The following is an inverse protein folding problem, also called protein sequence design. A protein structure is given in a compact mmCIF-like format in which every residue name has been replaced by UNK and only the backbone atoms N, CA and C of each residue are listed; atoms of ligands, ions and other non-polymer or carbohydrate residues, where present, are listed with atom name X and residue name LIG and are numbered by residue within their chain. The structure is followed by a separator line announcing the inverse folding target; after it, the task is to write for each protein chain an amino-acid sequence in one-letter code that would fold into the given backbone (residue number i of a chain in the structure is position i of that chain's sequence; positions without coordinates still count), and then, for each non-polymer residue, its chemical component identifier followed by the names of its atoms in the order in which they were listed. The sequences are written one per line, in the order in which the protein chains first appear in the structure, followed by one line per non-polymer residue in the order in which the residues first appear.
data_IF_690132449135
#
_entry.id   IF_690132449135
#
_cell.length_a   1.000
_cell.length_b   1.000
_cell.length_c   1.000
_cell.angle_alpha   90.00
_cell.angle_beta   90.00
_cell.angle_gamma   90.00
#
_symmetry.space_group_name_H-M   'P 1'
#
loop_
_entity.id
_entity.type
_entity.pdbx_description
1 polymer ?
#
# COMPACT_ATOMS: atom_id res chain seq x y z
N UNK A 1 -6.48 -5.15 11.64
CA UNK A 1 -5.47 -5.73 10.69
C UNK A 1 -6.08 -6.56 9.58
N UNK A 2 -6.32 -5.99 8.63
CA UNK A 2 -7.12 -6.82 7.73
C UNK A 2 -6.31 -7.48 6.82
N UNK A 3 -6.16 -8.71 6.92
CA UNK A 3 -5.03 -9.68 6.36
C UNK A 3 -5.20 -11.10 6.22
N UNK A 4 -4.71 -11.79 5.32
CA UNK A 4 -4.75 -13.34 5.74
C UNK A 4 -3.38 -14.10 5.67
N UNK A 5 -3.35 -14.81 6.89
CA UNK A 5 -2.07 -16.04 6.86
C UNK A 5 -2.80 -16.87 6.82
N UNK A 6 -1.37 -18.15 6.06
CA UNK A 6 -1.76 -19.29 5.96
C UNK A 6 -2.12 -20.23 7.25
N UNK A 7 -2.16 -21.56 7.96
CA UNK A 7 -2.28 -22.16 8.76
C UNK A 7 -0.95 -23.18 9.31
N UNK A 8 0.26 -22.17 8.94
CA UNK A 8 1.03 -22.66 9.26
C UNK A 8 2.09 -21.80 10.43
N UNK A 9 3.08 -22.63 10.81
CA UNK A 9 3.71 -21.89 12.19
C UNK A 9 4.40 -20.62 11.67
N UNK A 10 4.09 -19.88 10.60
CA UNK A 10 4.48 -18.88 10.42
C UNK A 10 3.51 -17.86 10.54
N UNK A 11 2.39 -18.59 10.17
CA UNK A 11 1.03 -17.04 10.13
C UNK A 11 0.68 -17.21 11.87
N UNK A 12 1.43 -18.09 12.54
CA UNK A 12 0.99 -18.25 14.22
C UNK A 12 1.86 -17.42 14.49
N UNK A 13 2.89 -17.74 14.32
CA UNK A 13 3.97 -16.80 14.97
C UNK A 13 3.92 -15.12 14.45
N UNK A 14 3.64 -14.72 13.52
CA UNK A 14 3.02 -13.36 12.81
C UNK A 14 1.89 -12.91 13.18
N UNK A 15 0.64 -13.55 13.74
CA UNK A 15 -0.59 -13.45 14.81
C UNK A 15 -0.23 -12.91 16.21
N UNK A 16 0.62 -13.58 16.77
CA UNK A 16 1.30 -13.55 18.36
C UNK A 16 2.06 -12.64 18.06
N UNK A 17 2.53 -12.29 17.31
CA UNK A 17 3.46 -10.52 17.21
C UNK A 17 2.44 -9.58 17.42
N UNK A 18 1.66 -9.42 16.36
CA UNK A 18 0.67 -8.61 15.85
C UNK A 18 0.17 -8.42 17.17
N UNK A 19 -0.48 -9.50 17.75
CA UNK A 19 -1.20 -9.43 19.19
C UNK A 19 -0.42 -8.71 20.34
N UNK A 20 0.60 -8.70 20.22
CA UNK A 20 1.51 -8.59 21.81
C UNK A 20 2.11 -6.95 20.69
N UNK A 21 1.98 -6.63 20.10
CA UNK A 21 1.98 -4.98 19.45
C UNK A 21 0.41 -4.37 19.37
N UNK A 22 -0.17 -5.24 20.30
CA UNK A 22 -1.65 -4.09 20.59
C UNK A 22 -2.69 -4.26 19.03
N UNK A 23 -2.21 -4.75 18.38
CA UNK A 23 -2.68 -5.10 16.97
C UNK A 23 -4.16 -5.85 17.12
N UNK A 24 -5.37 -5.09 16.60
CA UNK A 24 -6.58 -6.29 16.82
C UNK A 24 -5.98 -7.09 15.10
N UNK A 25 -6.14 -8.58 15.69
CA UNK A 25 -5.89 -9.18 14.94
C UNK A 25 -7.39 -10.16 14.56
N UNK A 26 -8.91 -9.55 14.84
CA UNK A 26 -10.06 -10.12 14.86
C UNK A 26 -10.58 -10.37 13.45
N UNK A 27 -9.48 -9.32 12.65
CA UNK A 27 -9.60 -9.47 11.30
C UNK A 27 -8.91 -9.85 9.98
N UNK A 28 -7.80 -10.41 10.50
CA UNK A 28 -7.20 -11.52 10.42
C UNK A 28 -7.54 -12.99 9.67
N UNK A 29 -7.93 -13.12 8.74
CA UNK A 29 -7.99 -14.63 8.22
C UNK A 29 -7.26 -15.99 8.10
N UNK A 30 -7.51 -16.92 8.75
CA UNK A 30 -6.85 -18.24 8.61
C UNK A 30 -7.27 -18.72 7.40
N UNK A 31 -5.86 -18.99 6.41
CA UNK A 31 -6.93 -19.73 5.32
C UNK A 31 -6.11 -21.19 5.01
N UNK A 32 -7.24 -22.03 5.17
CA UNK A 32 -6.69 -23.48 5.51
C UNK A 32 -6.06 -24.28 4.42
N UNK A 33 -4.81 -24.71 4.35
CA UNK A 33 -4.27 -25.50 3.41
C UNK A 33 -3.24 -24.63 2.02
N UNK A 34 -3.19 -23.07 2.75
CA UNK A 34 -2.42 -22.27 2.34
C UNK A 34 -1.21 -22.01 3.19
N UNK A 35 -0.02 -21.86 2.66
CA UNK A 35 1.45 -21.18 3.31
C UNK A 35 1.23 -19.74 3.27
N UNK A 36 1.50 -18.68 4.68
CA UNK A 36 1.70 -17.59 4.63
C UNK A 36 2.43 -17.02 3.73
N UNK A 37 2.68 -15.79 3.29
CA UNK A 37 3.32 -14.84 2.45
C UNK A 37 4.60 -14.61 3.10
N UNK A 38 5.68 -15.13 2.20
CA UNK A 38 7.14 -14.69 2.66
C UNK A 38 7.79 -13.61 1.57
N UNK A 39 8.72 -12.63 2.27
CA UNK A 39 9.60 -12.13 1.53
C UNK A 39 10.76 -12.87 1.61
N UNK A 40 12.08 -13.15 0.71
CA UNK A 40 13.43 -13.40 1.18
C UNK A 40 14.16 -12.45 0.30
N UNK A 41 14.56 -11.89 1.33
CA UNK A 41 15.73 -10.51 1.07
C UNK A 41 17.08 -11.16 1.27
N UNK A 42 18.40 -11.28 -0.08
CA UNK A 42 18.93 -11.18 -0.28
C UNK A 42 19.81 -9.73 -0.43
N UNK A 43 20.78 -9.61 0.44
CA UNK A 43 22.15 -8.31 0.31
C UNK A 43 23.11 -9.11 0.09
N UNK A 44 23.89 -7.93 -0.66
CA UNK A 44 25.29 -8.25 -1.18
C UNK A 44 25.95 -7.35 -0.03
N UNK A 45 27.38 -7.39 -0.62
CA UNK A 45 28.16 -6.46 0.57
C UNK A 45 28.69 -5.07 0.23
N UNK A 46 27.47 -4.48 -0.96
CA UNK A 46 27.59 -3.23 -1.03
C UNK A 46 26.09 -2.87 -0.51
N UNK A 47 25.48 -3.38 0.50
CA UNK A 47 24.05 -3.33 0.62
C UNK A 47 22.71 -2.78 -0.47
N UNK A 48 23.38 -3.44 -1.34
CA UNK A 48 22.05 -3.59 -2.74
C UNK A 48 21.14 -5.08 -1.78
N UNK A 49 20.22 -4.73 -1.71
CA UNK A 49 19.24 -6.42 -2.36
C UNK A 49 18.25 -6.76 -3.70
N UNK A 50 18.05 -7.73 -3.30
CA UNK A 50 16.98 -8.17 -4.35
C UNK A 50 15.74 -9.38 -3.33
N UNK A 51 14.54 -8.75 -3.39
CA UNK A 51 13.29 -9.53 -2.89
C UNK A 51 12.84 -10.54 -3.54
N UNK A 52 13.21 -11.83 -3.43
CA UNK A 52 11.93 -12.73 -3.83
C UNK A 52 10.90 -13.06 -2.96
N UNK A 53 9.45 -12.61 -3.24
CA UNK A 53 8.12 -12.74 -3.14
C UNK A 53 7.09 -14.17 -3.61
N UNK A 54 7.03 -14.55 -2.64
CA UNK A 54 6.01 -15.56 -1.87
C UNK A 54 4.36 -15.20 -1.70
N UNK A 55 3.39 -14.81 -2.61
CA UNK A 55 2.36 -14.34 -1.97
C UNK A 55 1.34 -15.05 -1.17
N UNK A 56 1.60 -16.49 -1.14
CA UNK A 56 0.73 -16.91 0.15
C UNK A 56 -0.31 -16.73 0.23
N UNK A 57 -1.25 -16.84 1.21
CA UNK A 57 -2.28 -16.31 1.61
C UNK A 57 -2.71 -15.02 1.33
N UNK A 58 -1.50 -14.06 1.44
CA UNK A 58 -2.10 -12.69 0.72
C UNK A 58 -3.10 -12.67 -0.11
N UNK A 59 -2.50 -14.13 -1.52
CA UNK A 59 -3.77 -13.74 -2.62
C UNK A 59 -4.94 -14.02 -2.52
N UNK A 60 -5.00 -15.18 -1.40
CA UNK A 60 -6.83 -15.22 -0.86
C UNK A 60 -7.43 -14.03 -0.12
N UNK A 61 -6.86 -13.35 0.39
CA UNK A 61 -7.58 -11.60 0.42
C UNK A 61 -8.79 -11.39 -0.20
N UNK A 62 -9.96 -11.95 -0.65
CA UNK A 62 -10.84 -11.78 -1.39
C UNK A 62 -12.00 -10.30 -1.15
N UNK A 63 -12.93 -9.81 -2.04
CA UNK A 63 -13.46 -8.65 -1.98
C UNK A 63 -14.64 -8.97 -0.84
N UNK A 64 -14.87 -10.29 -0.93
CA UNK A 64 -16.10 -10.63 0.38
C UNK A 64 -15.24 -10.63 1.93
N UNK A 65 -14.33 -11.04 2.07
CA UNK A 65 -13.62 -11.27 3.39
C UNK A 65 -13.20 -8.89 3.84
N UNK A 66 -13.14 -8.67 2.74
CA UNK A 66 -12.93 -6.97 3.04
C UNK A 66 -14.66 -6.59 2.90
N UNK A 67 -15.20 -6.94 2.51
CA UNK A 67 -16.57 -7.13 2.49
C UNK A 67 -17.05 -6.77 4.11
N UNK A 68 -16.82 -8.06 4.90
CA UNK A 68 -17.12 -8.71 5.91
C UNK A 68 -16.59 -7.89 7.02
N UNK A 69 -15.68 -6.69 6.74
CA UNK A 69 -14.97 -5.72 7.76
C UNK A 69 -15.60 -4.51 7.42
N UNK A 70 -16.35 -3.97 6.73
CA UNK A 70 -16.81 -2.97 6.21
C UNK A 70 -17.15 -1.57 7.14
N UNK A 71 -17.62 -2.48 8.32
CA UNK A 71 -18.27 -1.45 9.61
C UNK A 71 -16.52 -1.07 10.37
N UNK A 72 -15.55 -1.62 10.23
CA UNK A 72 -14.41 -1.54 10.94
C UNK A 72 -13.62 -0.10 9.79
N UNK A 73 -13.69 -0.21 8.46
CA UNK A 73 -13.20 0.35 7.55
C UNK A 73 -14.01 1.31 7.70
N UNK A 74 -15.51 1.82 7.97
CA UNK A 74 -16.05 2.94 7.66
C UNK A 74 -16.13 3.72 8.99
N UNK A 75 -15.82 3.06 10.08
CA UNK A 75 -15.49 3.55 11.12
C UNK A 75 -14.49 3.93 11.66
N UNK A 76 -12.91 3.43 10.76
CA UNK A 76 -11.68 4.31 10.68
C UNK A 76 -11.20 5.64 10.81
N UNK A 77 -10.27 6.41 11.12
CA UNK A 77 -9.81 7.69 11.12
C UNK A 77 -9.09 7.43 9.34
N UNK A 78 -8.28 6.20 9.24
CA UNK A 78 -7.70 6.08 7.96
C UNK A 78 -7.53 4.18 7.50
N UNK A 79 -7.51 4.38 6.43
CA UNK A 79 -7.08 3.11 5.55
C UNK A 79 -5.92 2.89 5.09
N UNK A 80 -4.75 2.47 5.54
CA UNK A 80 -3.83 2.17 4.61
C UNK A 80 -3.60 1.34 4.42
N UNK A 81 -3.22 1.36 3.07
CA UNK A 81 -3.01 -0.30 1.97
C UNK A 81 -2.08 -0.25 1.04
N UNK A 82 -1.15 -1.48 0.47
CA UNK A 82 -0.76 -1.65 0.01
C UNK A 82 -1.04 -2.62 -1.57
N UNK A 83 0.11 -3.10 -2.20
CA UNK A 83 -0.47 -3.89 -3.53
C UNK A 83 0.13 -4.97 -3.51
N UNK A 84 0.26 -5.62 -2.37
CA UNK A 84 1.12 -6.93 -2.14
C UNK A 84 -0.71 -8.01 -2.06
N UNK A 85 -1.77 -7.64 -1.83
CA UNK A 85 -2.77 -8.50 -1.84
C UNK A 85 -3.72 -7.72 -3.30
N UNK A 86 -4.80 -8.79 -3.55
CA UNK A 86 -5.48 -8.88 -5.01
C UNK A 86 -6.11 -7.13 -4.98
N UNK A 87 -6.07 -6.67 -6.30
CA UNK A 87 -6.42 -5.29 -6.69
C UNK A 87 -7.52 -5.32 -6.22
N UNK A 88 -8.50 -6.33 -7.11
CA UNK A 88 -10.23 -6.51 -6.85
C UNK A 88 -10.47 -5.55 -5.00
N UNK A 89 -9.59 -6.71 -4.19
CA UNK A 89 -10.01 -6.46 -2.35
C UNK A 89 -9.21 -5.21 -2.06
N UNK A 90 -8.21 -4.39 -2.76
CA UNK A 90 -7.94 -3.44 -2.45
C UNK A 90 -8.43 -1.92 -3.16
N UNK A 91 -9.51 -2.78 -4.41
CA UNK A 91 -10.64 -1.53 -4.59
C UNK A 91 -11.83 -1.64 -3.76
N UNK A 92 -11.92 -2.79 -3.52
CA UNK A 92 -13.68 -2.91 -2.51
C UNK A 92 -13.03 -1.91 -1.15
N UNK A 93 -12.06 -2.18 -0.73
CA UNK A 93 -11.85 -1.30 0.64
C UNK A 93 -11.90 -0.18 0.15
N UNK A 94 -10.61 0.29 -0.53
CA UNK A 94 -11.08 2.01 -1.02
C UNK A 94 -11.98 2.66 -1.08
N UNK A 95 -13.41 1.89 -1.64
CA UNK A 95 -14.82 1.97 -1.95
C UNK A 95 -15.58 2.64 -0.54
N UNK A 96 -15.18 1.11 0.24
CA UNK A 96 -16.10 1.78 1.28
C UNK A 96 -15.38 2.29 2.51
N UNK A 97 -13.97 2.64 2.31
CA UNK A 97 -13.52 3.96 2.99
C UNK A 97 -13.83 5.32 2.54
N UNK A 98 -14.09 5.53 1.31
CA UNK A 98 -14.44 6.71 0.38
C UNK A 98 -16.06 6.67 0.51
N UNK A 99 -16.69 6.01 0.93
CA UNK A 99 -17.91 6.17 0.96
C UNK A 99 -18.36 6.54 2.21
N UNK A 100 -17.67 6.42 3.09
CA UNK A 100 -18.06 6.99 4.64
C UNK A 100 -16.71 8.03 4.77
N UNK A 101 -16.36 8.30 4.11
CA UNK A 101 -15.02 9.30 4.34
C UNK A 101 -14.05 9.26 5.56
N UNK A 102 -13.37 8.14 5.46
CA UNK A 102 -12.38 7.36 5.92
C UNK A 102 -11.27 7.63 4.94
N UNK A 103 -10.45 8.59 5.32
CA UNK A 103 -9.28 8.94 4.47
C UNK A 103 -8.60 7.50 4.00
N UNK A 104 -8.22 7.32 2.79
CA UNK A 104 -7.71 6.68 1.90
C UNK A 104 -6.35 6.92 1.67
N UNK A 105 -4.98 6.09 2.73
CA UNK A 105 -3.18 6.22 2.37
C UNK A 105 -3.22 4.93 1.68
N UNK A 106 -2.37 5.14 0.16
CA UNK A 106 -2.11 4.01 -0.33
C UNK A 106 -0.63 4.35 -0.54
N UNK A 107 0.15 3.10 -0.45
CA UNK A 107 1.67 2.89 -0.67
C UNK A 107 1.20 1.98 -2.20
N UNK A 108 1.98 2.11 -3.29
CA UNK A 108 1.42 2.10 -4.32
C UNK A 108 2.60 0.52 -4.31
N UNK A 109 3.35 0.01 -3.55
CA UNK A 109 4.00 -1.12 -3.39
C UNK A 109 3.46 -2.61 -3.91
N UNK A 110 3.93 -3.44 -4.58
CA UNK A 110 4.89 -3.23 -5.87
C UNK A 110 4.54 -2.56 -7.25
N UNK A 111 5.26 -1.56 -7.63
CA UNK A 111 5.24 -0.93 -8.70
C UNK A 111 4.09 -1.76 -9.92
N UNK A 112 3.14 -1.11 -10.09
CA UNK A 112 2.39 -1.54 -11.61
C UNK A 112 1.20 -0.35 -11.49
N UNK A 113 0.86 -0.19 -13.36
CA UNK A 113 -0.22 0.59 -13.32
C UNK A 113 -1.55 0.12 -12.53
N UNK A 114 -1.96 1.20 -12.40
CA UNK A 114 -3.51 0.82 -11.60
C UNK A 114 -4.58 1.89 -12.23
N UNK A 115 -5.74 1.31 -12.39
CA UNK A 115 -6.92 1.96 -12.88
C UNK A 115 -7.36 3.17 -12.34
N UNK A 116 -7.96 4.69 -13.17
CA UNK A 116 -8.05 5.47 -12.68
C UNK A 116 -9.14 6.07 -11.34
N UNK A 117 -9.91 5.04 -11.40
CA UNK A 117 -11.15 4.60 -10.44
C UNK A 117 -10.58 4.37 -9.27
N UNK A 118 -9.13 3.60 -9.00
CA UNK A 118 -8.75 3.02 -7.83
C UNK A 118 -7.89 5.11 -7.20
N UNK A 119 -7.52 5.39 -8.19
CA UNK A 119 -6.64 6.48 -7.89
C UNK A 119 -7.61 7.53 -7.55
N UNK A 120 -8.51 8.10 -8.04
CA UNK A 120 -9.79 8.76 -7.52
C UNK A 120 -10.56 8.39 -6.67
N UNK A 121 -10.22 7.57 -5.94
CA UNK A 121 -10.49 7.14 -4.49
C UNK A 121 -9.81 7.28 -3.47
N UNK A 122 -8.11 7.82 -3.59
CA UNK A 122 -7.23 8.33 -3.01
C UNK A 122 -6.97 9.27 -2.63
N UNK A 123 -6.62 9.61 -1.27
CA UNK A 123 -6.35 10.65 -0.49
C UNK A 123 -5.14 11.15 -0.79
N UNK A 124 -4.38 10.03 -0.48
CA UNK A 124 -2.67 10.09 0.40
C UNK A 124 -2.44 8.90 -0.52
N UNK A 125 -1.14 8.96 -1.35
CA UNK A 125 -0.19 8.14 -2.53
C UNK A 125 1.27 8.42 -1.94
N UNK A 126 1.91 7.23 -1.63
CA UNK A 126 3.32 7.96 -1.18
C UNK A 126 4.24 6.69 -2.24
N UNK A 127 4.56 7.13 -3.57
CA UNK A 127 4.95 6.43 -4.51
C UNK A 127 6.72 6.54 -3.88
N UNK A 128 7.81 5.55 -4.06
CA UNK A 128 9.03 5.69 -4.62
C UNK A 128 9.37 6.23 -6.05
N UNK A 129 10.64 6.28 -6.85
CA UNK A 129 10.86 6.73 -7.60
C UNK A 129 10.19 5.83 -9.31
N UNK A 130 10.24 4.29 -9.10
CA UNK A 130 10.33 3.46 -9.81
C UNK A 130 8.57 3.47 -9.78
N UNK A 131 7.73 3.68 -8.73
CA UNK A 131 6.24 3.20 -8.74
C UNK A 131 5.55 4.67 -9.44
N UNK A 132 6.33 6.20 -9.12
CA UNK A 132 6.05 7.20 -9.73
C UNK A 132 6.04 6.85 -11.29
N UNK A 133 7.30 6.48 -11.48
CA UNK A 133 7.67 6.29 -13.44
C UNK A 133 6.42 5.35 -13.84
N UNK A 134 5.84 4.21 -12.87
CA UNK A 134 4.96 3.67 -13.27
C UNK A 134 3.67 4.13 -13.60
N UNK A 135 3.00 4.86 -12.74
CA UNK A 135 2.19 5.70 -12.02
C UNK A 135 2.27 6.71 -13.72
N UNK A 136 3.32 7.50 -13.60
CA UNK A 136 3.05 8.64 -14.44
C UNK A 136 3.69 8.86 -15.36
N UNK A 137 4.39 7.48 -15.92
CA UNK A 137 5.43 7.67 -17.33
C UNK A 137 6.56 8.37 -17.20
N UNK A 138 6.45 9.37 -15.85
CA UNK A 138 7.84 10.05 -15.94
C UNK A 138 8.54 9.51 -15.67
N UNK A 139 9.71 8.90 -15.82
CA UNK A 139 11.24 8.79 -15.35
C UNK A 139 11.68 9.96 -13.96
N UNK A 140 11.44 9.53 -13.10
CA UNK A 140 12.17 10.35 -11.69
C UNK A 140 13.90 10.60 -11.34
N UNK A 141 14.74 11.19 -12.01
CA UNK A 141 16.22 11.06 -11.87
C UNK A 141 16.12 12.45 -11.08
N UNK A 142 15.45 13.47 -10.81
CA UNK A 142 16.15 14.59 -9.66
C UNK A 142 14.64 15.37 -9.36
N UNK A 143 14.71 16.27 -9.44
CA UNK A 143 13.70 16.84 -8.12
C UNK A 143 12.66 17.23 -8.90
N UNK A 144 13.14 18.08 -10.30
CA UNK A 144 12.25 18.59 -11.17
C UNK A 144 11.26 17.16 -11.72
N UNK A 145 11.65 16.52 -12.38
CA UNK A 145 11.04 15.19 -12.52
C UNK A 145 10.38 14.63 -11.49
N UNK A 146 10.32 14.75 -10.06
CA UNK A 146 9.70 14.09 -9.26
C UNK A 146 8.30 15.23 -9.25
N UNK A 147 8.52 16.50 -9.06
CA UNK A 147 7.33 17.92 -9.13
C UNK A 147 6.81 17.40 -10.13
N UNK A 148 6.85 16.80 -11.44
CA UNK A 148 6.36 16.59 -12.82
C UNK A 148 5.79 15.41 -12.66
N UNK A 149 5.81 14.67 -11.77
CA UNK A 149 5.29 13.29 -11.47
C UNK A 149 4.26 13.45 -10.51
N UNK A 150 4.43 14.08 -9.30
CA UNK A 150 3.73 14.59 -8.36
C UNK A 150 2.33 15.25 -8.73
N UNK A 151 2.50 16.14 -9.67
CA UNK A 151 1.56 17.07 -10.24
C UNK A 151 0.63 16.61 -11.07
N UNK A 152 1.28 15.10 -11.65
CA UNK A 152 0.22 14.44 -12.44
C UNK A 152 -0.38 13.70 -11.76
N UNK A 153 -0.16 13.06 -10.61
CA UNK A 153 -1.02 12.12 -9.88
C UNK A 153 -1.64 13.15 -8.68
N UNK A 154 -1.41 14.13 -8.61
CA UNK A 154 -2.63 15.06 -8.24
C UNK A 154 -3.74 15.92 -8.55
N UNK A 155 -3.29 15.60 -10.61
CA UNK A 155 -4.25 15.96 -11.52
C UNK A 155 -5.39 14.45 -11.79
N UNK A 156 -4.96 13.65 -11.30
CA UNK A 156 -5.69 12.56 -11.26
C UNK A 156 -6.58 12.55 -9.89
N UNK A 157 -6.51 13.36 -9.06
CA UNK A 157 -7.45 13.94 -8.06
C UNK A 157 -6.67 13.61 -6.45
N UNK A 158 -5.77 13.25 -6.55
CA UNK A 158 -4.98 12.80 -5.09
C UNK A 158 -4.46 13.90 -4.67
N UNK A 159 -5.01 14.21 -3.21
CA UNK A 159 -4.90 15.79 -2.30
C UNK A 159 -3.92 15.59 -1.69
N UNK A 160 -2.98 14.71 -1.88
CA UNK A 160 -1.57 14.36 -1.26
C UNK A 160 -0.87 13.67 -1.91
N UNK A 161 0.46 14.14 -2.33
CA UNK A 161 1.01 12.95 -3.22
C UNK A 161 2.67 12.79 -2.31
N UNK A 162 3.66 12.28 -1.78
CA UNK A 162 4.37 12.21 -1.29
C UNK A 162 5.38 11.17 -1.78
N UNK A 163 6.46 11.84 -2.98
CA UNK A 163 7.12 10.66 -3.54
C UNK A 163 8.79 10.61 -2.71
N UNK A 164 8.61 9.38 -2.26
CA UNK A 164 9.55 9.03 -1.64
C UNK A 164 11.19 9.12 -2.91
N UNK A 165 12.16 10.01 -2.06
CA UNK A 165 13.41 9.72 -2.90
C UNK A 165 14.92 9.58 -2.30
N UNK A 166 14.88 8.17 -1.62
CA UNK A 166 15.67 7.50 -1.16
C UNK A 166 16.64 8.65 0.12
N UNK A 167 17.55 9.05 -0.18
CA UNK A 167 18.93 9.94 0.69
C UNK A 167 18.54 11.07 0.83
N UNK A 168 17.25 11.25 -1.05
CA UNK A 168 16.93 13.11 -1.00
C UNK A 168 16.43 13.58 0.07
N UNK A 169 15.14 12.45 0.67
CA UNK A 169 14.00 13.02 1.35
C UNK A 169 12.51 12.36 0.79
N UNK A 170 11.63 13.35 0.97
CA UNK A 170 10.39 13.01 0.00
C UNK A 170 10.27 14.38 -0.90
N UNK A 171 9.58 14.57 -1.84
CA UNK A 171 8.93 15.27 -2.50
C UNK A 171 7.29 15.14 -2.07
N UNK A 172 6.93 16.53 -1.88
CA UNK A 172 5.23 16.64 -1.26
C UNK A 172 4.75 17.60 -2.14
N UNK A 173 3.10 17.14 -2.74
CA UNK A 173 2.13 17.99 -3.02
C UNK A 173 1.28 17.93 -1.32
N UNK A 174 1.14 18.61 -0.54
CA UNK A 174 0.16 18.78 0.91
C UNK A 174 -0.85 19.91 0.24
N UNK A 175 -1.91 19.96 -0.35
CA UNK A 175 -3.07 20.61 -0.64
C UNK A 175 -3.51 22.01 -1.04
N UNK A 176 -2.22 22.39 -1.19
CA UNK A 176 -1.79 23.82 -1.54
C UNK A 176 -0.29 24.13 -1.91
N UNK A 177 0.56 23.70 -1.50
CA UNK A 177 1.97 23.58 -1.55
C UNK A 177 2.97 22.63 -1.97
N UNK A 178 3.68 22.68 -3.04
CA UNK A 178 4.60 21.88 -2.97
C UNK A 178 5.84 21.93 -2.13
N UNK A 179 6.29 21.13 -1.67
CA UNK A 179 7.86 21.49 -1.05
C UNK A 179 8.44 20.18 -1.04
N UNK A 180 9.94 20.05 -1.28
CA UNK A 180 11.14 19.07 -0.69
C UNK A 180 11.30 19.05 0.95
N UNK A 181 11.25 17.81 1.35
CA UNK A 181 11.52 17.51 2.91
C UNK A 181 12.78 16.42 2.63
N UNK A 182 13.66 17.43 3.25
CA UNK A 182 15.07 16.65 3.18
C UNK A 182 15.25 15.98 5.02
#
# INVERSE_FOLDING_TARGET
FIACTGDDSIGESVRQQLATDNIDITPVSVIKGESTGVALIFVNGEGENVIGIHAGANAALSPALVEAQRERIANASALLMQLESPLESVMAAAKIAHQNKTIVALNPAPARELPDELLALVDIITPNETEAEKLTGIRVENDEDAAKAAQVLHEKGIRTVLITLASRGVWAILNVDCELFT
#
